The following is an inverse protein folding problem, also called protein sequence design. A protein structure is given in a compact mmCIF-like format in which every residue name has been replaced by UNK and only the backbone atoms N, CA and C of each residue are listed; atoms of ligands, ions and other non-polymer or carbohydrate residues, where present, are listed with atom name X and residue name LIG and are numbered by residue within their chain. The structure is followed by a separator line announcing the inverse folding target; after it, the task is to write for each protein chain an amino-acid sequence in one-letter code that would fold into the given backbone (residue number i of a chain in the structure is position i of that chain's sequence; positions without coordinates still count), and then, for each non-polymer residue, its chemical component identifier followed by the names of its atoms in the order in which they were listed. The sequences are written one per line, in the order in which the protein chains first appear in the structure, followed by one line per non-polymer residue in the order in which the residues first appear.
data_IF_703666430858
#
_entry.id   IF_703666430858
#
_cell.length_a   1.000
_cell.length_b   1.000
_cell.length_c   1.000
_cell.angle_alpha   90.00
_cell.angle_beta   90.00
_cell.angle_gamma   90.00
#
_symmetry.space_group_name_H-M   'P 1'
#
loop_
_entity.id
_entity.type
_entity.pdbx_description
1 polymer ?
#
# COMPACT_ATOMS: atom_id res chain seq x y z
N UNK A 1 15.97 9.30 -8.59
CA UNK A 1 15.04 8.77 -7.71
C UNK A 1 14.99 7.24 -7.40
N UNK A 2 14.49 6.54 -6.70
CA UNK A 2 14.51 5.08 -6.31
C UNK A 2 12.72 5.00 -5.51
N UNK A 3 12.60 4.40 -6.62
CA UNK A 3 11.32 3.77 -6.13
C UNK A 3 10.52 2.57 -5.59
N UNK A 4 10.47 2.08 -4.78
CA UNK A 4 10.42 0.73 -4.28
C UNK A 4 8.80 0.17 -4.44
N UNK A 5 7.93 -0.81 -5.34
CA UNK A 5 7.16 -1.19 -5.72
C UNK A 5 6.94 -2.62 -4.74
N UNK A 6 6.17 -2.90 -3.58
CA UNK A 6 5.72 -4.13 -3.24
C UNK A 6 4.35 -4.37 -3.24
N UNK A 7 4.44 -6.11 -3.57
CA UNK A 7 3.51 -6.90 -4.52
C UNK A 7 3.26 -6.27 -5.80
N UNK A 8 4.77 -6.76 -6.40
CA UNK A 8 4.59 -5.64 -7.81
C UNK A 8 4.29 -7.04 -8.74
N UNK A 9 3.79 -8.25 -8.65
CA UNK A 9 2.88 -9.29 -9.33
C UNK A 9 1.94 -9.17 -9.31
N UNK A 10 1.30 -8.31 -8.44
CA UNK A 10 -0.41 -8.17 -8.24
C UNK A 10 -0.81 -7.18 -9.42
N UNK A 11 -2.23 -6.49 -9.79
CA UNK A 11 -2.72 -5.69 -10.31
C UNK A 11 -2.08 -4.47 -10.42
N UNK A 12 -2.43 -3.95 -9.19
CA UNK A 12 -2.42 -2.50 -9.53
C UNK A 12 -0.21 -2.13 -8.92
N UNK A 13 0.31 -3.46 -8.89
CA UNK A 13 1.93 -3.63 -8.97
C UNK A 13 2.69 -3.33 -9.93
N UNK A 14 1.79 -4.49 -11.08
CA UNK A 14 2.38 -4.53 -12.39
C UNK A 14 2.11 -3.22 -13.32
N UNK A 15 0.42 -2.57 -13.15
CA UNK A 15 0.74 -1.60 -14.12
C UNK A 15 1.33 -0.28 -13.85
N UNK A 16 1.59 0.32 -12.60
CA UNK A 16 2.43 0.93 -11.97
C UNK A 16 4.05 0.69 -12.58
N UNK A 17 4.35 -0.44 -12.69
CA UNK A 17 5.56 -0.47 -13.24
C UNK A 17 5.57 -0.33 -15.19
N UNK A 18 4.28 -0.86 -15.20
CA UNK A 18 3.90 -0.34 -16.74
C UNK A 18 3.78 1.03 -16.39
N UNK A 19 3.10 1.78 -16.09
CA UNK A 19 3.07 3.10 -16.63
C UNK A 19 4.32 3.92 -16.33
N UNK A 20 5.47 3.43 -14.60
CA UNK A 20 6.74 4.22 -14.65
C UNK A 20 8.00 3.66 -15.96
N UNK A 21 7.34 2.77 -16.35
CA UNK A 21 8.43 2.52 -17.45
C UNK A 21 8.01 3.37 -19.16
N UNK A 22 6.98 3.60 -19.22
CA UNK A 22 6.21 4.38 -20.49
C UNK A 22 6.33 5.58 -20.71
N UNK A 23 6.45 6.29 -21.76
CA UNK A 23 7.02 7.58 -21.85
C UNK A 23 5.78 8.37 -21.67
N UNK A 24 4.67 8.36 -20.88
CA UNK A 24 3.81 9.03 -19.97
C UNK A 24 2.30 7.83 -20.18
N UNK A 25 1.42 8.33 -19.83
CA UNK A 25 0.27 7.43 -19.03
C UNK A 25 -1.40 7.78 -19.41
N UNK A 26 -2.09 7.75 -19.29
CA UNK A 26 -3.62 8.23 -19.76
C UNK A 26 -4.07 9.60 -19.83
N UNK A 27 -3.60 9.79 -18.19
CA UNK A 27 -3.59 11.51 -18.12
C UNK A 27 -2.36 12.73 -18.33
N UNK A 28 -1.77 11.89 -19.20
CA UNK A 28 -0.55 12.82 -19.19
C UNK A 28 1.05 12.32 -19.60
N UNK A 29 2.15 13.00 -19.81
CA UNK A 29 3.38 12.61 -19.89
C UNK A 29 3.73 12.65 -18.16
N UNK A 30 4.73 11.29 -17.80
CA UNK A 30 4.93 11.50 -16.69
C UNK A 30 5.94 13.26 -16.47
N UNK A 31 6.11 13.52 -15.10
CA UNK A 31 7.30 14.39 -14.85
C UNK A 31 8.18 13.75 -14.71
N UNK A 32 9.38 14.76 -15.27
CA UNK A 32 11.03 14.25 -15.54
C UNK A 32 11.38 13.07 -15.19
N UNK A 33 11.45 13.94 -12.96
CA UNK A 33 12.18 12.70 -11.73
C UNK A 33 11.47 11.30 -12.10
N UNK A 34 10.15 11.27 -12.31
CA UNK A 34 9.64 10.01 -12.45
C UNK A 34 9.90 9.12 -13.70
N UNK A 35 10.26 9.75 -14.91
CA UNK A 35 11.14 9.23 -16.03
C UNK A 35 12.13 8.74 -15.67
N UNK A 36 13.06 9.34 -14.90
CA UNK A 36 14.76 9.19 -14.34
C UNK A 36 14.74 8.47 -13.62
N UNK A 37 13.45 7.66 -12.96
CA UNK A 37 13.25 6.89 -11.15
C UNK A 37 13.91 5.52 -11.74
N UNK A 38 14.46 4.83 -11.17
CA UNK A 38 14.94 3.43 -10.75
C UNK A 38 13.65 2.65 -10.34
N UNK A 39 13.12 1.43 -11.09
CA UNK A 39 11.97 1.13 -9.73
C UNK A 39 12.43 -0.60 -9.40
N UNK A 40 12.06 -0.53 -8.18
CA UNK A 40 12.30 -1.97 -7.70
C UNK A 40 11.42 -2.48 -7.46
N UNK A 41 10.85 -3.53 -8.36
CA UNK A 41 10.17 -4.37 -7.87
C UNK A 41 10.34 -4.96 -6.96
N UNK A 42 9.12 -5.55 -6.23
CA UNK A 42 9.13 -6.70 -4.93
C UNK A 42 8.18 -7.60 -4.60
N UNK A 43 7.93 -8.45 -4.42
CA UNK A 43 7.02 -9.51 -3.90
C UNK A 43 7.57 -10.31 -2.92
N UNK A 44 6.49 -11.57 -2.61
CA UNK A 44 6.65 -12.08 -1.38
C UNK A 44 7.94 -12.82 -1.42
N UNK A 45 8.16 -13.14 -2.48
CA UNK A 45 9.73 -14.01 -2.60
C UNK A 45 11.04 -13.51 -2.17
N UNK A 46 10.75 -12.00 -2.72
CA UNK A 46 11.74 -11.54 -2.55
C UNK A 46 12.00 -10.95 -1.40
N UNK A 47 10.81 -9.98 -0.35
CA UNK A 47 10.64 -9.64 0.58
C UNK A 47 9.16 -10.25 0.91
N UNK A 48 9.16 -10.74 2.05
CA UNK A 48 8.14 -10.65 2.98
C UNK A 48 7.87 -9.80 3.63
N UNK A 49 6.95 -8.99 3.72
CA UNK A 49 6.91 -7.52 4.90
C UNK A 49 6.03 -7.64 6.15
N UNK A 50 5.67 -9.47 5.93
CA UNK A 50 5.43 -9.61 7.47
C UNK A 50 6.41 -9.58 8.41
N UNK A 51 7.68 -10.37 7.65
CA UNK A 51 8.90 -9.97 8.57
C UNK A 51 9.57 -8.77 9.03
N UNK A 52 9.25 -8.45 10.16
CA UNK A 52 10.22 -7.23 10.59
C UNK A 52 11.54 -7.00 10.24
N UNK A 53 12.57 -8.02 10.64
CA UNK A 53 13.95 -7.75 10.23
C UNK A 53 14.22 -7.89 8.84
N UNK A 54 13.21 -8.82 8.07
CA UNK A 54 14.15 -8.68 6.70
C UNK A 54 13.58 -7.33 6.19
N UNK A 55 11.94 -6.92 6.20
CA UNK A 55 11.87 -5.78 6.10
C UNK A 55 12.77 -4.36 6.04
N UNK A 56 13.06 -4.40 7.45
CA UNK A 56 13.93 -3.05 7.88
C UNK A 56 15.75 -3.44 7.15
N UNK A 57 15.77 -4.54 7.11
CA UNK A 57 17.14 -4.16 6.29
C UNK A 57 16.92 -4.42 4.74
N UNK A 58 16.40 -4.83 4.02
CA UNK A 58 15.46 -4.92 2.57
C UNK A 58 15.70 -2.93 2.57
N UNK A 59 14.84 -2.55 2.96
CA UNK A 59 14.57 -0.62 2.60
C UNK A 59 15.91 -0.16 3.11
N UNK A 60 17.05 -0.67 4.28
CA UNK A 60 18.24 0.34 4.66
C UNK A 60 19.11 -0.14 3.78
N UNK A 61 19.28 -1.70 2.85
CA UNK A 61 19.80 -1.85 1.88
C UNK A 61 19.93 -1.05 0.87
N UNK A 62 18.72 -1.25 0.22
CA UNK A 62 18.18 -0.29 -0.98
C UNK A 62 18.29 1.38 -0.70
N UNK A 63 17.60 1.56 0.12
CA UNK A 63 17.66 3.15 0.39
C UNK A 63 16.81 3.81 -0.65
N UNK A 64 15.33 3.42 -0.99
CA UNK A 64 14.16 4.10 -1.45
C UNK A 64 14.56 5.31 -1.03
N UNK A 65 13.77 6.54 -2.28
CA UNK A 65 13.17 7.77 -1.96
C UNK A 65 12.16 7.51 -1.48
N UNK A 66 10.71 6.52 -2.20
CA UNK A 66 9.45 6.62 -2.29
C UNK A 66 9.48 4.98 -2.35
N UNK A 67 8.42 4.41 -1.22
CA UNK A 67 8.07 3.09 -1.05
C UNK A 67 6.23 3.46 -1.46
N UNK A 68 5.71 2.37 -2.50
CA UNK A 68 4.30 2.11 -3.12
C UNK A 68 4.55 0.35 -2.32
N UNK A 69 3.53 0.79 -1.21
CA UNK A 69 2.67 -0.64 -0.86
C UNK A 69 1.67 -1.09 -1.60
N UNK A 70 1.55 -2.43 -2.66
CA UNK A 70 0.21 -2.20 -3.38
C UNK A 70 0.14 -3.84 -2.70
N UNK A 71 1.04 -4.72 -2.00
CA UNK A 71 0.79 -5.53 -1.05
C UNK A 71 -0.14 -5.56 -0.09
N UNK A 72 -1.35 -6.28 -0.21
CA UNK A 72 -2.19 -7.32 0.53
C UNK A 72 -2.56 -8.24 0.13
N UNK A 73 -3.39 -8.79 1.13
CA UNK A 73 -4.31 -9.90 1.09
C UNK A 73 -5.83 -9.11 0.84
N UNK A 74 -6.46 -9.66 -0.32
CA UNK A 74 -7.37 -9.21 -0.91
C UNK A 74 -8.31 -9.76 -1.16
N UNK A 75 -8.57 -11.26 -0.79
CA UNK A 75 -10.01 -12.04 -0.63
C UNK A 75 -10.27 -11.85 0.32
N UNK A 76 -11.47 -10.81 -0.23
CA UNK A 76 -12.67 -10.37 1.53
C UNK A 76 -12.82 -11.40 2.00
N UNK A 77 -13.64 -12.12 1.53
CA UNK A 77 -14.75 -13.62 2.28
C UNK A 77 -13.36 -14.48 3.30
N UNK A 78 -11.68 -14.49 2.08
CA UNK A 78 -11.11 -15.42 2.69
C UNK A 78 -10.61 -14.85 4.07
N UNK A 79 -10.07 -13.64 4.23
CA UNK A 79 -10.12 -12.68 5.15
C UNK A 79 -10.68 -13.33 6.54
N UNK A 80 -12.22 -13.27 5.94
CA UNK A 80 -12.83 -13.95 7.50
C UNK A 80 -12.95 -15.68 8.09
N UNK A 81 -12.29 -16.02 7.16
CA UNK A 81 -11.92 -17.68 7.53
C UNK A 81 -10.27 -17.64 8.02
N UNK A 82 -9.31 -17.07 7.19
CA UNK A 82 -8.08 -16.44 7.71
C UNK A 82 -7.13 -15.15 8.24
N UNK A 83 -8.35 -14.74 9.18
CA UNK A 83 -7.58 -13.58 9.92
C UNK A 83 -6.44 -13.28 10.37
N UNK A 84 -5.85 -14.38 10.68
CA UNK A 84 -4.52 -14.30 11.14
C UNK A 84 -3.47 -13.94 10.20
N UNK A 85 -3.57 -14.57 9.03
CA UNK A 85 -3.03 -13.82 7.71
C UNK A 85 -3.38 -12.74 7.14
N UNK A 86 -4.86 -12.85 7.28
CA UNK A 86 -4.86 -10.88 6.72
C UNK A 86 -4.66 -10.06 7.60
N UNK A 87 -4.67 -10.52 9.18
CA UNK A 87 -4.01 -9.21 9.95
C UNK A 87 -2.31 -9.12 9.62
N UNK A 88 -1.80 -10.62 9.69
CA UNK A 88 -0.25 -10.25 9.14
C UNK A 88 0.09 -9.17 7.98
N UNK A 89 -0.59 -9.50 6.90
CA UNK A 89 -0.28 -8.79 5.23
C UNK A 89 -0.70 -7.60 5.75
N UNK A 90 -2.20 -7.51 6.25
CA UNK A 90 -2.88 -6.10 5.90
C UNK A 90 -2.47 -5.00 6.95
N UNK A 91 -2.02 -5.64 7.73
CA UNK A 91 -1.89 -4.40 9.15
C UNK A 91 0.01 -4.74 9.52
N UNK A 92 0.12 -5.76 9.93
CA UNK A 92 2.14 -5.92 10.62
C UNK A 92 2.68 -5.73 9.10
N UNK A 93 2.65 -5.67 8.14
CA UNK A 93 3.21 -5.97 6.94
C UNK A 93 3.50 -4.41 6.37
N UNK A 94 2.08 -3.61 6.27
CA UNK A 94 2.67 -2.55 6.38
C UNK A 94 2.76 -1.39 7.53
N UNK A 95 3.03 -2.07 8.71
CA UNK A 95 3.56 -1.38 10.19
C UNK A 95 5.09 -1.26 10.14
N UNK A 96 5.64 -2.56 9.15
CA UNK A 96 7.29 -3.32 8.97
C UNK A 96 7.47 -2.06 7.98
N UNK A 97 6.71 -2.20 7.11
CA UNK A 97 6.93 -1.03 6.18
C UNK A 97 7.51 0.43 6.79
N UNK A 98 6.41 1.13 7.19
CA UNK A 98 6.55 2.41 8.05
C UNK A 98 7.33 2.18 8.97
N UNK A 99 8.05 1.75 9.41
CA UNK A 99 9.04 1.87 10.72
C UNK A 99 10.34 2.05 10.05
N UNK A 100 10.38 0.91 8.71
CA UNK A 100 11.73 0.81 7.98
C UNK A 100 11.74 2.55 6.89
N UNK A 101 10.56 2.73 6.18
CA UNK A 101 10.88 3.91 5.68
C UNK A 101 11.29 5.27 6.78
N UNK A 102 10.35 5.17 8.00
CA UNK A 102 11.00 6.23 8.98
C UNK A 102 11.90 6.39 9.20
N UNK A 103 13.34 4.46 9.31
CA UNK A 103 14.62 5.08 9.41
C UNK A 103 15.19 5.48 8.85
N UNK A 104 14.94 5.58 7.27
CA UNK A 104 15.57 5.95 6.39
C UNK A 104 14.98 7.15 5.46
N UNK A 105 14.15 7.55 6.54
CA UNK A 105 13.58 9.30 5.81
C UNK A 105 12.86 8.93 3.82
N UNK A 106 12.54 7.93 3.85
CA UNK A 106 11.45 7.45 2.46
C UNK A 106 10.30 7.97 2.78
N UNK A 107 9.46 8.32 1.76
CA UNK A 107 8.16 8.04 1.60
C UNK A 107 7.49 6.65 1.26
N UNK A 108 6.00 6.99 2.22
CA UNK A 108 5.05 5.91 1.86
C UNK A 108 4.30 5.75 2.00
N UNK A 109 3.60 5.12 0.10
CA UNK A 109 2.26 5.28 -0.12
C UNK A 109 1.50 4.23 0.05
N UNK A 110 0.87 3.69 0.83
CA UNK A 110 -0.26 2.65 1.16
C UNK A 110 -1.56 2.75 0.25
N UNK A 111 -1.58 2.19 -0.51
CA UNK A 111 -2.55 1.53 -0.88
C UNK A 111 -3.89 0.87 0.29
N UNK A 112 -5.08 2.02 0.18
CA UNK A 112 -6.28 0.93 1.00
C UNK A 112 -7.23 1.01 0.28
N UNK A 113 -8.19 0.92 1.06
CA UNK A 113 -9.70 0.42 0.42
C UNK A 113 -10.89 1.46 1.24
N UNK A 114 -12.15 1.85 0.17
CA UNK A 114 -12.96 1.66 0.82
C UNK A 114 -13.81 1.39 1.42
N UNK A 115 -13.47 -0.21 1.78
CA UNK A 115 -13.94 -1.37 2.81
C UNK A 115 -13.27 -0.60 4.34
N UNK A 116 -13.02 0.59 4.32
CA UNK A 116 -13.28 0.90 5.86
C UNK A 116 -13.82 1.70 6.13
N UNK A 117 -14.37 1.89 5.07
CA UNK A 117 -16.44 2.58 5.33
C UNK A 117 -17.04 1.36 6.08
N UNK A 118 -18.42 1.75 6.35
CA UNK A 118 -19.42 1.08 6.80
C UNK A 118 -20.42 -0.07 5.87
N UNK A 119 -19.99 0.63 4.66
CA UNK A 119 -20.62 0.48 3.29
C UNK A 119 -22.15 0.85 3.32
N UNK A 120 -22.93 1.51 4.92
CA UNK A 120 -24.06 1.85 4.70
C UNK A 120 -24.40 3.39 3.77
N UNK A 121 -25.77 2.79 3.25
CA UNK A 121 -26.06 3.96 1.99
C UNK A 121 -26.34 5.27 2.70
N UNK A 122 -25.11 6.38 2.79
CA UNK A 122 -25.34 7.77 3.64
C UNK A 122 -26.86 8.35 2.71
N UNK A 123 -28.14 8.00 2.65
CA UNK A 123 -28.74 8.41 2.05
C UNK A 123 -28.28 9.57 0.28
N UNK A 124 -26.88 8.44 0.03
CA UNK A 124 -26.67 8.96 -1.14
C UNK A 124 -25.48 10.02 -1.24
N UNK A 125 -25.01 10.71 0.19
CA UNK A 125 -24.14 11.70 0.39
C UNK A 125 -22.70 11.13 0.00
N UNK A 126 -21.75 11.26 -0.95
CA UNK A 126 -20.52 11.03 -1.26
C UNK A 126 -19.79 11.01 0.00
N UNK A 127 -19.06 10.03 0.71
CA UNK A 127 -17.93 10.12 1.67
C UNK A 127 -16.73 10.59 1.20
N UNK A 128 -15.93 11.97 2.37
CA UNK A 128 -14.52 12.59 2.08
C UNK A 128 -13.75 11.33 2.75
N UNK A 129 -12.70 12.04 2.43
CA UNK A 129 -11.36 11.41 3.29
C UNK A 129 -11.73 11.65 4.44
N UNK A 130 -12.07 12.38 5.01
CA UNK A 130 -12.16 12.58 6.61
C UNK A 130 -13.05 12.14 7.14
N UNK A 131 -14.57 11.17 6.63
CA UNK A 131 -15.35 10.60 7.11
C UNK A 131 -14.46 8.73 8.14
N UNK A 132 -15.78 9.30 9.04
CA UNK A 132 -14.92 8.40 10.10
C UNK A 132 -15.20 6.69 9.90
N UNK A 133 -14.11 6.42 9.66
CA UNK A 133 -14.05 4.89 9.70
C UNK A 133 -14.74 3.84 10.23
N UNK A 134 -15.26 3.44 9.78
CA UNK A 134 -16.08 2.17 10.78
C UNK A 134 -16.64 0.47 9.80
N UNK A 135 -15.21 0.31 9.17
CA UNK A 135 -15.20 -1.29 8.84
C UNK A 135 -16.00 -2.27 9.54
N UNK A 136 -17.35 -3.02 8.37
CA UNK A 136 -17.72 -4.33 8.88
C UNK A 136 -17.17 -5.69 8.64
N UNK A 137 -16.30 -5.55 7.64
CA UNK A 137 -15.63 -6.94 6.85
C UNK A 137 -14.13 -7.31 7.88
N UNK A 138 -13.44 -8.77 8.00
CA UNK A 138 -12.00 -8.60 8.41
C UNK A 138 -10.89 -8.05 7.29
N UNK A 139 -11.25 -7.92 6.35
CA UNK A 139 -10.77 -7.04 5.14
C UNK A 139 -10.68 -6.04 5.62
N UNK A 140 -11.63 -5.18 5.78
CA UNK A 140 -11.83 -3.82 5.67
C UNK A 140 -10.99 -3.47 7.51
N UNK A 141 -11.15 -3.99 8.36
CA UNK A 141 -10.69 -3.84 10.04
C UNK A 141 -8.94 -4.11 9.35
N UNK A 142 -8.32 -4.97 8.96
CA UNK A 142 -6.78 -5.35 8.55
C UNK A 142 -6.44 -4.70 7.95
N UNK A 143 -7.26 -3.89 7.26
CA UNK A 143 -6.60 -2.37 6.49
C UNK A 143 -6.91 -1.28 6.63
N UNK A 144 -7.45 -0.85 7.96
CA UNK A 144 -7.69 0.16 8.74
C UNK A 144 -6.01 0.39 9.58
N UNK A 145 -6.31 -1.15 10.29
CA UNK A 145 -5.14 -1.33 11.49
C UNK A 145 -4.08 -0.87 10.49
N UNK A 146 -3.82 -1.04 9.52
CA UNK A 146 -2.58 -0.80 7.95
C UNK A 146 -2.46 0.61 8.18
N UNK A 147 -3.51 1.33 7.85
CA UNK A 147 -3.65 2.83 7.54
C UNK A 147 -3.23 3.49 9.28
N UNK A 148 -3.50 2.87 10.25
CA UNK A 148 -3.00 3.47 11.69
C UNK A 148 -1.71 3.24 11.89
N UNK A 149 -1.58 2.17 11.91
CA UNK A 149 -0.29 1.91 11.94
C UNK A 149 1.35 3.07 10.87
N UNK A 150 0.92 2.97 9.66
CA UNK A 150 1.30 3.56 8.56
C UNK A 150 1.40 5.20 9.21
N UNK A 151 0.18 5.61 9.57
CA UNK A 151 0.35 7.23 10.43
C UNK A 151 0.94 7.34 11.38
N UNK A 152 0.96 6.40 12.21
CA UNK A 152 1.62 6.67 13.73
C UNK A 152 3.09 6.51 13.87
N UNK A 153 3.39 5.68 12.59
CA UNK A 153 5.16 5.25 12.30
C UNK A 153 5.84 5.64 11.55
N UNK A 154 5.39 6.21 10.19
CA UNK A 154 5.59 7.10 9.24
C UNK A 154 5.13 8.64 9.37
N UNK A 155 6.47 9.70 9.31
CA UNK A 155 5.71 10.97 9.20
C UNK A 155 5.45 11.14 7.34
N UNK A 156 6.47 10.70 6.60
CA UNK A 156 6.05 10.91 5.35
C UNK A 156 5.41 10.04 4.46
N UNK A 157 3.64 9.70 4.85
CA UNK A 157 3.86 9.19 4.08
C UNK A 157 1.91 9.23 3.26
N UNK A 158 1.37 8.80 2.40
CA UNK A 158 0.54 8.97 2.06
C UNK A 158 -0.65 7.60 2.21
N UNK A 159 -1.80 8.00 2.19
CA UNK A 159 -3.20 6.63 2.29
C UNK A 159 -3.56 6.80 1.57
N UNK A 160 -4.11 5.96 0.02
CA UNK A 160 -4.68 6.20 -0.90
C UNK A 160 -5.62 4.87 -0.94
N UNK A 161 -7.09 5.29 -0.67
CA UNK A 161 -8.20 4.67 -0.36
C UNK A 161 -8.78 4.30 -1.89
N UNK A 162 -8.95 2.90 -2.26
CA UNK A 162 -9.47 3.03 -3.79
C UNK A 162 -10.44 2.22 -3.52
N UNK A 163 -11.35 1.84 -4.59
CA UNK A 163 -12.62 1.04 -4.75
C UNK A 163 -12.60 0.87 -6.16
N UNK A 164 -12.92 -1.09 -6.80
CA UNK A 164 -12.96 -1.61 -7.33
C UNK A 164 -11.89 -1.10 -8.58
N UNK A 165 -11.32 -1.65 -8.07
CA UNK A 165 -9.45 -1.66 -8.83
C UNK A 165 -9.73 -2.84 -10.25
N UNK A 166 -9.78 -2.02 -11.53
CA UNK A 166 -9.34 -3.10 -12.92
C UNK A 166 -8.64 -2.46 -14.00
N UNK A 167 -7.96 -3.25 -14.63
CA UNK A 167 -6.77 -3.04 -15.93
C UNK A 167 -7.25 -3.80 -16.56
#
# INVERSE_FOLDING_TARGET
MKILITGCRGQLGTELQHQLSAEGCAIGPLPERLRKATVIPVDVDELDITDREATINYIRRHQPDTVINCAAFTNVDGCETARDAAFKVNAIGPRNLALACEKVNARLIHISTDYVFPGTANGGVALDECAVPAPISAYGQTKLLGEQYVERFCRRHFIVRTAWLYS
#
